data_IF_050106734780
#
_entry.id   IF_050106734780
#
_cell.length_a   1.000
_cell.length_b   1.000
_cell.length_c   1.000
_cell.angle_alpha   90.00
_cell.angle_beta   90.00
_cell.angle_gamma   90.00
#
_symmetry.space_group_name_H-M   'P 1'
#
loop_
_entity.id
_entity.type
_entity.pdbx_description
1 polymer ?
#
# COMPACT_ATOMS: atom_id res chain seq x y z
N UNK A 1 -51.05 10.83 -7.53
CA UNK A 1 -50.22 9.76 -7.02
C UNK A 1 -49.10 9.06 -7.32
N UNK A 2 -49.38 8.51 -8.71
CA UNK A 2 -48.94 7.53 -9.38
C UNK A 2 -47.46 8.00 -9.65
N UNK A 3 -47.30 9.33 -10.29
CA UNK A 3 -46.21 10.38 -10.86
C UNK A 3 -45.14 10.50 -9.54
N UNK A 4 -45.37 10.83 -8.23
CA UNK A 4 -44.87 10.96 -6.91
C UNK A 4 -43.89 9.70 -6.67
N UNK A 5 -44.35 8.40 -6.84
CA UNK A 5 -43.99 7.24 -6.59
C UNK A 5 -43.08 6.71 -7.52
N UNK A 6 -42.98 7.27 -9.17
CA UNK A 6 -41.84 7.32 -10.21
C UNK A 6 -40.38 8.37 -9.96
N UNK A 7 -41.14 9.46 -9.75
CA UNK A 7 -40.01 10.35 -9.36
C UNK A 7 -39.08 10.01 -8.00
N UNK A 8 -39.48 9.27 -6.86
CA UNK A 8 -38.65 8.61 -5.84
C UNK A 8 -38.22 7.47 -6.16
N UNK A 9 -38.62 6.41 -6.79
CA UNK A 9 -38.05 5.52 -7.97
C UNK A 9 -37.00 5.48 -8.17
N UNK A 10 -36.80 6.28 -9.12
CA UNK A 10 -36.13 7.25 -9.92
C UNK A 10 -34.83 7.90 -9.25
N UNK A 11 -35.26 8.96 -8.48
CA UNK A 11 -33.94 9.17 -7.25
C UNK A 11 -33.52 8.30 -6.33
N UNK A 12 -34.37 7.35 -6.20
CA UNK A 12 -33.75 5.79 -5.17
C UNK A 12 -32.49 5.47 -6.26
N UNK A 13 -32.78 5.19 -7.36
CA UNK A 13 -32.24 4.82 -8.10
C UNK A 13 -30.79 5.48 -8.88
N UNK A 14 -30.38 6.56 -8.91
CA UNK A 14 -29.56 7.16 -8.37
C UNK A 14 -28.37 7.45 -7.52
N UNK A 15 -28.92 7.23 -6.33
CA UNK A 15 -28.39 6.59 -4.99
C UNK A 15 -27.23 5.50 -4.87
N UNK A 16 -27.87 4.49 -5.58
CA UNK A 16 -27.49 3.24 -5.60
C UNK A 16 -26.23 3.39 -6.49
N UNK A 17 -26.22 3.94 -7.45
CA UNK A 17 -25.15 4.23 -8.73
C UNK A 17 -23.93 5.43 -7.68
N UNK A 18 -24.00 5.94 -6.80
CA UNK A 18 -22.60 6.39 -5.95
C UNK A 18 -21.75 5.15 -5.18
N UNK A 19 -20.63 4.41 -5.80
CA UNK A 19 -19.94 4.10 -5.91
C UNK A 19 -19.99 2.72 -4.97
N UNK A 20 -20.06 1.64 -5.73
CA UNK A 20 -18.66 0.09 -4.82
C UNK A 20 -17.20 0.83 -5.17
N UNK A 21 -16.74 0.51 -3.97
CA UNK A 21 -15.05 0.63 -3.70
C UNK A 21 -14.72 0.25 -4.88
N UNK A 22 -13.65 0.69 -5.43
CA UNK A 22 -12.66 0.39 -6.85
C UNK A 22 -11.31 -0.23 -6.07
N UNK A 23 -11.47 -1.82 -6.48
CA UNK A 23 -9.81 -2.42 -6.64
C UNK A 23 -8.91 -1.27 -7.22
N UNK A 24 -7.61 -0.87 -6.78
CA UNK A 24 -6.69 -0.37 -6.64
C UNK A 24 -5.26 -0.95 -6.11
N UNK A 25 -4.50 -1.17 -7.02
CA UNK A 25 -3.16 -1.67 -6.95
C UNK A 25 -1.86 -1.49 -6.69
N UNK A 26 -0.92 -1.13 -6.38
CA UNK A 26 0.48 -1.24 -6.18
C UNK A 26 1.86 -1.95 -6.13
N UNK A 27 2.84 -1.47 -6.80
CA UNK A 27 4.06 -2.91 -6.53
C UNK A 27 5.49 -1.61 -6.44
N UNK A 28 6.00 -2.37 -5.51
CA UNK A 28 7.49 -1.93 -5.19
C UNK A 28 8.35 -2.97 -5.15
N UNK A 29 9.38 -2.65 -6.19
CA UNK A 29 10.78 -3.16 -6.02
C UNK A 29 11.95 -2.49 -5.33
N UNK A 30 12.78 -3.17 -4.62
CA UNK A 30 14.15 -2.48 -3.74
C UNK A 30 14.88 -3.49 -3.73
N UNK A 31 15.80 -2.98 -3.45
CA UNK A 31 17.16 -3.51 -2.62
C UNK A 31 17.65 -2.93 -1.27
N UNK A 32 18.09 -3.54 -0.26
CA UNK A 32 18.40 -3.11 0.61
C UNK A 32 20.19 -3.61 0.99
N UNK A 33 21.00 -2.59 1.39
CA UNK A 33 22.11 -2.55 1.78
C UNK A 33 22.30 -1.91 2.97
N UNK A 34 22.92 -2.41 3.86
CA UNK A 34 23.42 -2.64 5.18
C UNK A 34 24.82 -2.42 5.41
N UNK A 35 25.61 -0.97 5.93
CA UNK A 35 27.04 -0.82 5.73
C UNK A 35 27.82 -1.51 4.65
N UNK A 36 27.14 -1.40 3.41
CA UNK A 36 27.50 -2.20 1.71
C UNK A 36 27.71 -4.10 1.78
N UNK A 37 26.79 -4.21 2.90
CA UNK A 37 26.56 -5.64 2.26
C UNK A 37 24.69 -5.05 2.13
N UNK A 38 24.46 -6.53 0.91
CA UNK A 38 23.37 -6.96 0.87
C UNK A 38 22.47 -7.22 2.43
N UNK A 39 21.01 -6.46 2.65
CA UNK A 39 20.30 -6.72 4.01
C UNK A 39 19.65 -8.23 3.51
N UNK A 40 19.86 -9.38 3.67
CA UNK A 40 19.25 -9.98 3.77
C UNK A 40 18.44 -10.31 4.51
N UNK A 41 17.20 -11.40 3.98
CA UNK A 41 16.02 -11.83 5.35
C UNK A 41 15.14 -10.62 6.18
N UNK A 42 15.57 -9.14 5.63
CA UNK A 42 14.76 -8.08 6.13
C UNK A 42 13.04 -8.36 5.88
N UNK A 43 12.56 -8.00 6.66
CA UNK A 43 10.95 -8.09 6.43
C UNK A 43 10.13 -6.72 5.99
N UNK A 44 9.58 -6.68 4.66
CA UNK A 44 9.40 -5.78 4.00
C UNK A 44 7.78 -5.52 3.92
N UNK A 45 7.24 -4.99 4.32
CA UNK A 45 5.42 -4.53 3.83
C UNK A 45 4.76 -3.79 3.25
N UNK A 46 4.19 -3.76 2.05
CA UNK A 46 3.07 -2.58 1.21
C UNK A 46 1.95 -2.60 2.40
N UNK A 47 1.73 -1.10 2.73
CA UNK A 47 0.44 -0.91 3.25
C UNK A 47 -0.24 0.05 2.27
N UNK A 48 -1.58 -0.06 2.33
CA UNK A 48 -2.11 1.34 2.13
C UNK A 48 -2.26 2.03 4.00
N UNK A 49 -1.74 3.13 3.56
CA UNK A 49 -1.79 4.58 4.56
C UNK A 49 -2.98 5.94 4.89
N UNK A 50 -3.76 4.68 5.26
CA UNK A 50 -5.35 5.14 5.57
C UNK A 50 -5.15 6.58 6.53
N UNK A 51 -4.96 7.85 6.19
CA UNK A 51 -5.22 9.04 6.82
C UNK A 51 -6.55 9.11 6.73
N UNK A 52 -7.23 8.46 7.90
CA UNK A 52 -8.39 8.75 8.64
C UNK A 52 -9.32 7.49 9.31
N UNK A 53 -10.28 6.93 9.40
CA UNK A 53 -11.18 6.24 10.61
C UNK A 53 -10.80 4.69 10.37
N UNK A 54 -10.17 4.60 9.40
CA UNK A 54 -9.95 2.91 8.96
C UNK A 54 -8.60 3.02 9.41
N UNK A 55 -7.58 1.23 9.49
CA UNK A 55 -6.41 1.07 9.88
C UNK A 55 -5.51 0.75 9.18
N UNK A 56 -4.33 0.80 8.57
CA UNK A 56 -3.92 0.76 7.58
C UNK A 56 -3.79 -0.73 7.18
N UNK A 57 -4.34 -0.72 5.95
CA UNK A 57 -4.65 -2.03 5.05
C UNK A 57 -3.32 -3.07 4.66
N UNK A 58 -3.12 -3.88 5.48
CA UNK A 58 -1.71 -4.95 4.35
C UNK A 58 -2.15 -4.97 2.91
N UNK A 59 -1.46 -4.44 2.21
CA UNK A 59 -1.27 -5.11 0.46
C UNK A 59 -0.63 -5.75 0.26
N UNK A 60 0.22 -6.29 0.50
CA UNK A 60 1.47 -7.32 0.67
C UNK A 60 2.80 -7.07 1.53
N UNK A 61 3.54 -8.60 1.55
CA UNK A 61 4.74 -8.54 3.20
C UNK A 61 5.05 -9.66 1.97
N UNK A 62 6.47 -9.63 2.45
CA UNK A 62 7.81 -10.22 2.12
C UNK A 62 8.88 -10.21 2.62
N UNK A 63 10.14 -10.93 2.45
CA UNK A 63 11.14 -10.77 3.03
C UNK A 63 12.79 -10.36 1.89
N UNK A 64 13.52 -9.54 1.88
CA UNK A 64 14.97 -9.30 1.14
C UNK A 64 15.78 -10.67 0.80
N UNK A 65 15.96 -11.01 -0.87
CA UNK A 65 16.72 -12.45 -0.69
C UNK A 65 17.99 -11.94 -0.14
N UNK A 66 18.89 -13.36 -0.50
CA UNK A 66 20.34 -12.97 -0.29
C UNK A 66 21.34 -12.59 -0.88
N UNK A 67 20.54 -11.24 -1.84
CA UNK A 67 21.09 -10.27 -2.60
C UNK A 67 20.46 -9.16 -2.09
N UNK A 68 19.73 -9.01 -0.70
CA UNK A 68 19.11 -8.00 -0.24
C UNK A 68 17.95 -7.63 -1.00
N UNK A 69 17.56 -8.27 -2.23
CA UNK A 69 16.53 -7.56 -3.27
C UNK A 69 15.18 -8.24 -2.55
N UNK A 70 14.15 -7.34 -3.07
CA UNK A 70 12.73 -8.03 -2.81
C UNK A 70 11.64 -7.13 -3.91
N UNK A 71 10.88 -7.66 -4.11
CA UNK A 71 9.16 -7.08 -4.65
C UNK A 71 7.78 -7.36 -4.24
N UNK A 72 7.29 -6.48 -4.26
CA UNK A 72 6.00 -6.43 -3.20
C UNK A 72 4.85 -6.41 -4.65
N UNK A 73 3.43 -6.89 -4.56
CA UNK A 73 2.59 -6.20 -5.24
C UNK A 73 1.46 -6.67 -4.60
N UNK A 74 0.76 -5.51 -3.86
CA UNK A 74 -1.00 -5.97 -3.67
C UNK A 74 -1.44 -4.80 -4.10
N UNK A 75 -3.02 -5.37 -3.65
CA UNK A 75 -4.68 -4.27 -3.94
C UNK A 75 -5.37 -3.82 -2.60
N UNK A 76 -5.76 -3.34 -2.29
CA UNK A 76 -7.09 -2.80 -1.53
C UNK A 76 -8.62 -2.58 -2.40
N UNK A 77 -9.48 -2.70 -1.77
CA UNK A 77 -10.80 -2.19 -2.43
C UNK A 77 -11.26 -0.88 -1.62
N UNK A 78 -11.14 0.33 -2.35
CA UNK A 78 -11.10 1.55 -1.45
C UNK A 78 -11.85 2.57 -2.48
N UNK A 79 -12.91 3.46 -1.97
CA UNK A 79 -13.84 4.32 -2.60
C UNK A 79 -12.68 5.50 -2.91
N UNK A 80 -11.16 5.33 -1.99
CA UNK A 80 -10.37 6.92 -2.29
C UNK A 80 -9.32 5.98 -2.96
N UNK A 81 -8.44 7.13 -3.49
CA UNK A 81 -7.05 6.54 -3.79
C UNK A 81 -6.33 6.07 -2.94
N UNK A 82 -5.58 5.12 -3.09
CA UNK A 82 -4.48 4.31 -2.45
C UNK A 82 -3.52 5.18 -2.18
N UNK A 83 -3.01 5.27 -0.67
CA UNK A 83 -1.66 5.92 -0.60
C UNK A 83 -0.84 4.93 0.15
N UNK A 84 0.32 4.31 -0.81
CA UNK A 84 1.24 2.91 -0.85
C UNK A 84 2.90 3.62 0.07
N UNK A 85 2.30 2.41 1.32
CA UNK A 85 3.55 3.06 2.06
C UNK A 85 4.09 1.83 2.34
N UNK A 86 5.66 1.67 2.78
CA UNK A 86 6.23 0.57 2.43
C UNK A 86 7.29 0.51 3.75
N UNK A 87 6.94 -0.23 4.75
CA UNK A 87 7.46 -0.17 6.33
C UNK A 87 8.71 -1.73 6.01
N UNK A 88 9.78 -1.39 5.98
CA UNK A 88 10.95 -1.80 6.23
C UNK A 88 11.32 -2.65 8.22
N UNK A 89 11.45 -3.53 8.23
CA UNK A 89 11.83 -4.14 9.89
C UNK A 89 12.85 -4.58 9.55
N UNK A 90 14.12 -3.85 10.18
CA UNK A 90 15.70 -4.10 10.42
C UNK A 90 15.89 -3.93 11.58
N UNK A 91 17.32 -4.44 11.60
CA UNK A 91 17.87 -4.23 13.26
C UNK A 91 19.35 -3.96 12.44
N UNK A 92 19.74 -3.40 11.75
CA UNK A 92 20.87 -2.65 10.48
C UNK A 92 21.23 -1.06 11.54
N UNK A 93 22.15 -1.20 12.44
CA UNK A 93 22.42 -0.20 13.32
C UNK A 93 21.59 0.46 13.71
N UNK A 94 20.91 -0.18 14.51
CA UNK A 94 19.67 0.26 15.86
C UNK A 94 20.62 1.01 16.67
N UNK A 95 22.19 0.50 17.30
CA UNK A 95 22.79 1.39 18.05
C UNK A 95 23.05 3.02 17.76
N UNK A 96 22.89 3.51 16.11
CA UNK A 96 23.29 4.79 16.05
C UNK A 96 21.61 5.63 15.74
N UNK A 97 21.06 5.90 16.57
CA UNK A 97 19.69 6.70 16.92
C UNK A 97 20.48 7.84 16.00
N UNK A 98 20.23 8.17 15.12
CA UNK A 98 19.67 9.10 14.20
C UNK A 98 19.69 8.99 12.59
N UNK A 99 20.90 8.04 12.27
CA UNK A 99 20.40 8.34 10.60
C UNK A 99 21.15 6.49 10.43
N UNK A 100 20.66 5.55 10.58
CA UNK A 100 20.80 3.86 9.80
C UNK A 100 20.84 4.60 8.51
N UNK A 101 22.15 4.80 7.93
CA UNK A 101 21.93 5.22 6.25
C UNK A 101 21.88 3.39 5.73
N UNK A 102 20.24 2.79 5.56
CA UNK A 102 19.93 2.07 4.41
C UNK A 102 20.24 2.91 3.03
N UNK A 103 21.37 2.40 2.19
CA UNK A 103 20.67 3.16 1.08
C UNK A 103 19.71 1.92 0.06
N UNK A 104 18.88 3.02 0.33
CA UNK A 104 17.44 2.29 -0.10
C UNK A 104 17.16 2.56 -2.16
N UNK A 105 17.55 1.87 -3.10
CA UNK A 105 17.22 1.80 -4.18
C UNK A 105 15.32 0.97 -4.32
N UNK A 106 14.44 2.05 -4.37
CA UNK A 106 13.36 1.80 -4.89
C UNK A 106 12.72 2.07 -6.50
N UNK A 107 11.54 1.48 -7.33
CA UNK A 107 11.19 1.35 -8.35
C UNK A 107 9.47 1.34 -7.79
N UNK A 108 8.76 2.08 -7.83
CA UNK A 108 7.33 2.02 -7.59
C UNK A 108 6.91 1.71 -9.21
N UNK A 109 5.46 0.68 -9.26
CA UNK A 109 4.87 0.06 -10.53
C UNK A 109 3.07 0.76 -9.93
N UNK A 110 3.10 1.88 -10.21
CA UNK A 110 0.99 2.26 -10.34
C UNK A 110 0.69 0.99 -10.97
N UNK A 111 -0.24 0.14 -10.34
CA UNK A 111 -1.43 -1.00 -11.69
C UNK A 111 -2.73 -0.33 -11.38
N UNK A 112 -2.88 0.05 -12.50
CA UNK A 112 -4.42 0.78 -13.05
C UNK A 112 -5.61 0.05 -12.76
#
# INVERSE_FOLDING_TARGET
MMFKFFLVCALMSTVLSLGLGRTQSSGVRGRLICDGKPAAGVTVKLYDDDRGVDADDLMAAGKTNAQGEFELRGYTEEFTPIDPKLNIYHDCNDLKVLVGNIHILFTFHFGS
#
